data_IF_661744565936
#
_entry.id   IF_661744565936
#
_cell.length_a   1.000
_cell.length_b   1.000
_cell.length_c   1.000
_cell.angle_alpha   90.00
_cell.angle_beta   90.00
_cell.angle_gamma   90.00
#
_symmetry.space_group_name_H-M   'P 1'
#
loop_
_entity.id
_entity.type
_entity.pdbx_description
1 polymer ?
#
# COMPACT_ATOMS: atom_id res chain seq x y z
N UNK A 1 -1.35 23.49 -9.84
CA UNK A 1 -1.86 24.45 -11.25
C UNK A 1 -2.56 25.76 -10.48
N UNK A 2 -2.20 26.38 -12.02
CA UNK A 2 -2.98 27.74 -12.26
C UNK A 2 -3.87 27.84 -13.63
N UNK A 3 -5.07 28.19 -13.03
CA UNK A 3 -5.82 28.55 -13.89
C UNK A 3 -6.20 29.71 -13.99
N UNK A 4 -6.31 30.26 -14.84
CA UNK A 4 -6.85 32.14 -15.31
C UNK A 4 -7.77 32.04 -16.08
N UNK A 5 -9.36 32.07 -15.54
CA UNK A 5 -10.50 32.48 -16.12
C UNK A 5 -10.86 33.79 -16.47
N UNK A 6 -11.66 33.98 -17.22
CA UNK A 6 -12.01 35.29 -18.11
C UNK A 6 -13.88 34.49 -18.54
N UNK A 7 -14.37 34.97 -17.76
CA UNK A 7 -15.82 35.23 -18.38
C UNK A 7 -17.02 36.13 -18.35
N UNK A 8 -18.22 36.16 -19.37
CA UNK A 8 -18.89 37.06 -19.48
C UNK A 8 -20.85 36.28 -18.62
N UNK A 9 -20.87 36.41 -17.79
CA UNK A 9 -22.26 36.15 -16.71
C UNK A 9 -23.10 36.97 -16.70
N UNK A 10 -24.75 36.34 -17.92
CA UNK A 10 -25.23 36.65 -17.45
C UNK A 10 -26.42 36.72 -15.91
N UNK A 11 -26.51 38.00 -15.84
CA UNK A 11 -26.85 38.35 -14.38
C UNK A 11 -26.67 37.67 -13.26
N UNK A 12 -25.27 38.02 -13.20
CA UNK A 12 -24.19 37.41 -12.18
C UNK A 12 -24.73 37.53 -10.75
N UNK A 13 -24.82 36.81 -10.02
CA UNK A 13 -25.14 36.66 -8.12
C UNK A 13 -23.90 36.61 -7.86
N UNK A 14 -23.80 37.17 -6.45
CA UNK A 14 -22.57 37.09 -5.65
C UNK A 14 -22.98 36.63 -4.23
N UNK A 15 -22.16 36.58 -3.36
CA UNK A 15 -22.62 35.80 -2.04
C UNK A 15 -22.30 37.30 -1.02
N UNK A 16 -22.25 38.55 -1.98
CA UNK A 16 -21.90 39.85 -0.81
C UNK A 16 -21.91 40.94 -1.80
N UNK A 17 -21.45 42.40 -1.36
CA UNK A 17 -21.77 43.35 -2.23
C UNK A 17 -20.19 43.56 -2.67
N UNK A 18 -19.18 43.29 -2.13
CA UNK A 18 -17.53 42.97 -2.98
C UNK A 18 -17.65 42.07 -3.88
N UNK A 19 -18.28 41.38 -4.40
CA UNK A 19 -18.32 40.42 -5.46
C UNK A 19 -17.47 39.62 -5.62
N UNK A 20 -16.60 38.74 -4.35
CA UNK A 20 -15.55 38.10 -4.81
C UNK A 20 -15.93 36.42 -5.31
N UNK A 21 -17.43 36.16 -4.93
CA UNK A 21 -17.60 34.99 -5.02
C UNK A 21 -18.76 34.55 -5.74
N UNK A 22 -18.95 34.31 -6.91
CA UNK A 22 -19.82 34.03 -7.75
C UNK A 22 -20.63 32.75 -7.03
N UNK A 23 -21.92 32.86 -7.24
CA UNK A 23 -22.74 31.68 -6.48
C UNK A 23 -23.47 31.31 -6.86
N UNK A 24 -23.81 32.02 -8.55
CA UNK A 24 -25.25 31.62 -9.51
C UNK A 24 -24.66 30.03 -9.84
N UNK A 25 -25.66 29.42 -10.22
CA UNK A 25 -25.64 27.88 -10.78
C UNK A 25 -25.20 28.07 -12.38
N UNK A 26 -23.85 27.25 -12.55
CA UNK A 26 -23.73 26.75 -14.14
C UNK A 26 -24.80 26.84 -15.26
N UNK A 27 -26.17 26.26 -14.66
CA UNK A 27 -26.80 26.31 -15.78
C UNK A 27 -27.84 27.44 -16.25
N UNK A 28 -27.70 28.68 -15.42
CA UNK A 28 -28.09 29.55 -15.57
C UNK A 28 -27.20 30.90 -15.76
N UNK A 29 -26.22 30.36 -16.20
CA UNK A 29 -24.78 31.33 -16.94
C UNK A 29 -25.20 31.89 -18.28
N UNK A 30 -26.11 31.81 -18.86
CA UNK A 30 -26.74 31.94 -20.25
C UNK A 30 -25.99 31.49 -21.39
N UNK A 31 -24.47 31.00 -20.96
CA UNK A 31 -23.05 30.24 -21.58
C UNK A 31 -22.97 28.92 -21.15
N UNK A 32 -22.11 27.79 -22.25
CA UNK A 32 -21.71 26.93 -21.86
C UNK A 32 -20.56 27.05 -21.96
N UNK A 33 -19.39 26.88 -20.96
CA UNK A 33 -17.98 26.29 -21.43
C UNK A 33 -17.65 25.20 -21.83
N UNK A 34 -17.30 24.39 -23.17
CA UNK A 34 -17.55 23.25 -23.70
C UNK A 34 -15.79 23.58 -24.28
N UNK A 35 -14.87 23.08 -22.97
CA UNK A 35 -13.80 22.74 -23.60
C UNK A 35 -13.08 21.73 -24.35
N UNK A 36 -12.85 22.56 -25.43
CA UNK A 36 -11.91 21.91 -26.72
C UNK A 36 -11.24 20.41 -26.88
N UNK A 37 -11.11 19.24 -27.47
CA UNK A 37 -10.31 18.27 -27.08
C UNK A 37 -8.96 18.89 -27.34
N UNK A 38 -8.90 19.55 -28.03
CA UNK A 38 -7.23 20.41 -28.23
C UNK A 38 -6.28 21.00 -26.82
N UNK A 39 -7.58 21.51 -26.05
CA UNK A 39 -7.20 21.61 -24.84
C UNK A 39 -6.88 20.93 -23.75
N UNK A 40 -7.57 20.11 -23.96
CA UNK A 40 -7.84 18.67 -22.72
C UNK A 40 -6.53 18.11 -23.23
N UNK A 41 -5.96 18.16 -24.23
CA UNK A 41 -5.11 17.34 -24.88
C UNK A 41 -3.56 17.62 -24.52
N UNK A 42 -3.69 18.81 -24.90
CA UNK A 42 -2.61 19.31 -24.44
C UNK A 42 -2.66 19.75 -22.50
N UNK A 43 -3.42 20.21 -21.58
CA UNK A 43 -3.73 19.67 -19.86
C UNK A 43 -3.13 18.20 -19.88
N UNK A 44 -3.58 17.09 -20.34
CA UNK A 44 -2.97 15.84 -20.32
C UNK A 44 -1.33 15.76 -20.85
N UNK A 45 -0.95 16.71 -21.15
CA UNK A 45 0.63 16.50 -21.68
C UNK A 45 1.45 17.60 -20.64
N UNK A 46 0.58 18.11 -19.67
CA UNK A 46 1.89 18.93 -19.04
C UNK A 46 2.03 18.71 -17.84
N UNK A 47 2.17 17.03 -17.58
CA UNK A 47 2.90 16.67 -16.44
C UNK A 47 1.79 16.60 -15.20
N UNK A 48 0.81 17.16 -15.06
CA UNK A 48 -0.52 17.22 -14.04
C UNK A 48 -0.72 15.63 -14.05
N UNK A 49 -0.87 14.78 -14.83
CA UNK A 49 -1.49 13.55 -14.81
C UNK A 49 -0.34 12.75 -13.49
N UNK A 50 0.73 12.94 -13.98
CA UNK A 50 1.81 12.14 -13.17
C UNK A 50 2.51 12.82 -11.96
N UNK A 51 2.09 14.59 -11.85
CA UNK A 51 1.94 14.78 -10.91
C UNK A 51 0.91 14.14 -9.18
N UNK A 52 -0.12 14.34 -10.05
CA UNK A 52 -1.54 13.75 -9.46
C UNK A 52 -1.24 11.69 -8.93
N UNK A 53 -0.63 11.54 -9.82
CA UNK A 53 -0.30 9.84 -9.64
C UNK A 53 0.93 9.92 -8.37
N UNK A 54 1.82 11.15 -8.76
CA UNK A 54 3.24 10.80 -7.67
C UNK A 54 2.38 11.15 -6.49
N UNK A 55 1.73 12.17 -6.59
CA UNK A 55 1.21 12.61 -5.07
C UNK A 55 0.27 11.33 -4.55
N UNK A 56 -0.73 10.47 -5.13
CA UNK A 56 -1.54 9.72 -4.44
C UNK A 56 -0.46 8.44 -4.41
N UNK A 57 0.55 7.97 -5.09
CA UNK A 57 1.78 7.33 -4.27
C UNK A 57 2.05 7.71 -3.51
N UNK A 58 2.53 8.72 -3.18
CA UNK A 58 3.28 9.29 -1.78
C UNK A 58 1.85 9.23 -0.68
N UNK A 59 0.78 9.64 -0.87
CA UNK A 59 0.05 9.33 0.24
C UNK A 59 -0.23 8.10 0.48
N UNK A 60 -0.50 7.04 0.02
CA UNK A 60 -0.59 5.56 -0.51
C UNK A 60 0.76 5.19 0.63
N UNK A 61 1.94 5.40 0.17
CA UNK A 61 3.19 5.37 1.10
C UNK A 61 3.30 5.93 2.62
N UNK A 62 3.21 7.25 2.57
CA UNK A 62 2.66 7.84 3.86
C UNK A 62 1.82 7.34 4.97
N UNK A 63 0.71 6.47 4.01
CA UNK A 63 -0.28 5.65 4.71
C UNK A 63 0.24 4.22 5.42
N UNK A 64 1.36 3.38 4.54
CA UNK A 64 2.32 2.21 4.61
C UNK A 64 3.14 2.63 6.11
N UNK A 65 3.66 3.85 5.60
CA UNK A 65 5.11 4.35 6.80
C UNK A 65 4.29 4.51 7.99
N UNK A 66 3.44 4.93 8.25
CA UNK A 66 2.43 5.21 9.30
C UNK A 66 2.11 4.09 9.82
N UNK A 67 1.38 3.24 8.96
CA UNK A 67 1.15 2.03 9.76
C UNK A 67 2.11 1.17 9.99
N UNK A 68 3.29 1.34 9.41
CA UNK A 68 4.64 0.40 9.73
C UNK A 68 5.65 0.61 10.73
N UNK A 69 5.57 2.54 11.05
CA UNK A 69 6.35 3.13 12.31
C UNK A 69 5.60 2.93 13.32
N UNK A 70 4.57 2.80 13.27
CA UNK A 70 4.18 2.58 15.18
C UNK A 70 3.31 1.66 15.77
N UNK A 71 3.47 0.83 14.83
CA UNK A 71 3.03 -0.74 15.75
C UNK A 71 3.79 -1.87 15.12
N UNK A 72 4.74 -2.13 16.09
CA UNK A 72 4.78 -3.64 15.77
C UNK A 72 4.32 -4.69 15.35
N UNK A 73 3.40 -5.04 14.61
CA UNK A 73 1.92 -5.74 14.12
C UNK A 73 2.51 -6.94 14.52
N UNK A 74 1.62 -7.28 15.97
CA UNK A 74 1.94 -8.86 16.10
C UNK A 74 1.16 -9.87 15.82
N UNK A 75 0.66 -9.31 14.97
CA UNK A 75 0.36 -11.25 14.07
C UNK A 75 0.60 -10.64 12.54
N UNK A 76 1.13 -11.20 11.36
CA UNK A 76 1.20 -11.07 9.97
C UNK A 76 0.13 -11.35 9.65
N UNK A 77 -1.17 -11.02 9.75
CA UNK A 77 -2.58 -11.40 8.95
C UNK A 77 -2.24 -10.81 7.45
N UNK A 78 -2.39 -12.14 6.41
CA UNK A 78 -2.17 -12.07 5.12
C UNK A 78 -1.16 -13.41 4.45
N UNK A 79 -0.56 -14.07 6.05
CA UNK A 79 0.78 -15.39 5.23
C UNK A 79 -0.75 -16.29 5.33
N UNK A 80 -1.30 -16.75 4.04
CA UNK A 80 -1.95 -18.18 4.26
C UNK A 80 -0.98 -19.49 4.51
N UNK A 81 -1.29 -20.24 5.87
CA UNK A 81 -0.67 -21.54 6.53
C UNK A 81 0.38 -21.07 7.51
N UNK A 82 0.84 -19.60 7.65
CA UNK A 82 1.69 -19.73 8.81
C UNK A 82 0.87 -19.76 10.07
N UNK A 83 2.13 -20.28 11.04
CA UNK A 83 1.42 -20.33 12.37
C UNK A 83 2.36 -19.15 12.97
N UNK A 84 2.22 -18.50 13.15
CA UNK A 84 2.65 -17.23 13.78
C UNK A 84 3.14 -17.37 15.66
N UNK A 85 4.34 -16.66 15.98
CA UNK A 85 4.63 -16.87 17.34
C UNK A 85 3.54 -16.12 18.12
N UNK A 86 3.19 -16.06 19.08
CA UNK A 86 2.51 -15.01 20.09
C UNK A 86 3.68 -13.79 20.45
N UNK A 87 5.18 -13.82 20.38
CA UNK A 87 5.72 -12.77 20.87
C UNK A 87 6.45 -11.92 19.21
N UNK A 88 5.91 -12.94 18.31
CA UNK A 88 6.55 -12.65 17.08
C UNK A 88 5.85 -10.83 16.55
N UNK A 89 6.75 -10.13 16.30
CA UNK A 89 6.51 -8.74 16.32
C UNK A 89 6.20 -7.65 17.45
N UNK A 90 6.75 -8.58 18.47
CA UNK A 90 6.55 -7.55 19.55
C UNK A 90 7.62 -7.42 20.46
N UNK A 91 8.18 -6.88 21.67
CA UNK A 91 9.35 -6.39 21.96
C UNK A 91 10.16 -7.45 22.69
N UNK A 92 9.61 -8.78 22.24
CA UNK A 92 10.44 -10.22 22.40
C UNK A 92 10.82 -10.68 21.47
N UNK A 93 10.20 -10.41 20.49
CA UNK A 93 10.41 -10.62 18.81
C UNK A 93 12.10 -11.30 18.30
N UNK A 94 12.99 -10.79 19.01
CA UNK A 94 14.39 -11.63 18.63
C UNK A 94 14.71 -12.47 19.73
N UNK A 95 13.99 -12.90 20.63
CA UNK A 95 13.72 -14.49 20.82
C UNK A 95 12.97 -15.16 20.87
N UNK A 96 12.00 -14.80 19.68
CA UNK A 96 11.13 -15.47 18.40
C UNK A 96 12.14 -16.44 17.41
N UNK A 97 11.46 -17.48 17.04
CA UNK A 97 12.24 -18.64 16.05
C UNK A 97 11.20 -19.31 15.31
N UNK A 98 11.79 -18.63 13.81
CA UNK A 98 10.59 -19.34 12.88
C UNK A 98 11.42 -20.54 12.08
N UNK A 99 10.42 -21.69 11.78
CA UNK A 99 10.73 -22.73 11.42
C UNK A 99 9.99 -22.89 10.54
N UNK A 100 11.03 -23.38 9.37
CA UNK A 100 10.70 -23.53 8.08
C UNK A 100 10.59 -24.88 7.74
N UNK A 101 9.62 -25.61 7.13
CA UNK A 101 9.51 -26.55 7.18
C UNK A 101 9.33 -27.06 5.20
N UNK A 102 9.84 -28.38 4.72
CA UNK A 102 9.45 -28.82 3.58
C UNK A 102 7.84 -29.87 3.65
N UNK A 103 7.17 -28.51 3.13
CA UNK A 103 5.55 -29.27 2.46
C UNK A 103 4.54 -29.58 4.03
N UNK A 104 3.89 -29.51 3.92
CA UNK A 104 2.52 -29.27 5.27
C UNK A 104 2.99 -30.43 6.69
N UNK A 105 3.18 -31.73 5.43
CA UNK A 105 3.40 -32.77 6.33
C UNK A 105 4.46 -32.34 7.26
N UNK A 106 5.87 -31.89 7.01
CA UNK A 106 6.46 -31.29 8.27
C UNK A 106 5.59 -30.57 9.22
N UNK A 107 5.42 -29.56 8.52
CA UNK A 107 4.42 -28.42 9.17
C UNK A 107 3.62 -29.32 10.34
N UNK A 108 3.17 -29.98 10.02
CA UNK A 108 1.70 -31.00 11.10
C UNK A 108 2.55 -31.17 12.17
N UNK A 109 3.77 -32.00 11.77
CA UNK A 109 5.14 -32.60 12.81
C UNK A 109 5.41 -31.17 13.80
N UNK A 110 5.87 -30.41 13.09
CA UNK A 110 6.48 -28.97 13.97
C UNK A 110 5.52 -28.73 14.45
N UNK A 111 3.93 -28.43 14.43
CA UNK A 111 2.97 -28.01 15.14
C UNK A 111 2.40 -28.51 16.29
N UNK A 112 2.73 -30.08 15.94
CA UNK A 112 2.56 -30.96 17.31
C UNK A 112 4.00 -30.61 18.55
N UNK A 113 5.13 -30.69 18.03
CA UNK A 113 5.94 -30.31 18.75
C UNK A 113 6.05 -28.73 19.61
N UNK A 114 5.27 -27.39 19.03
CA UNK A 114 5.10 -26.57 19.95
C UNK A 114 4.21 -26.56 20.97
N UNK A 115 3.39 -27.69 20.94
CA UNK A 115 2.49 -28.20 21.74
C UNK A 115 3.31 -28.37 23.53
N UNK A 116 4.50 -28.66 23.50
CA UNK A 116 5.51 -29.41 24.52
C UNK A 116 6.11 -27.90 24.58
N UNK A 117 6.80 -27.05 23.86
CA UNK A 117 7.46 -26.21 23.93
C UNK A 117 6.93 -25.33 24.24
N UNK A 118 5.63 -24.73 23.94
CA UNK A 118 5.10 -23.67 24.22
C UNK A 118 4.99 -22.57 22.73
N UNK A 119 4.04 -21.69 22.39
CA UNK A 119 3.85 -21.38 20.67
C UNK A 119 4.40 -19.89 21.18
N UNK A 120 4.65 -19.37 22.47
CA UNK A 120 5.09 -17.54 23.00
C UNK A 120 6.33 -17.72 21.68
N UNK A 121 7.67 -18.63 21.66
CA UNK A 121 8.87 -18.19 21.07
C UNK A 121 8.97 -18.78 19.85
N UNK A 122 8.06 -19.72 18.80
CA UNK A 122 8.18 -20.89 18.02
C UNK A 122 7.04 -20.30 16.88
N UNK A 123 7.51 -19.49 15.78
CA UNK A 123 6.27 -20.02 14.82
C UNK A 123 6.43 -21.22 13.89
N UNK A 124 5.51 -21.86 12.55
CA UNK A 124 5.96 -22.65 11.72
C UNK A 124 5.76 -21.99 10.37
N UNK A 125 6.48 -21.77 9.11
CA UNK A 125 5.98 -22.08 7.86
C UNK A 125 6.19 -23.37 7.13
N UNK A 126 5.43 -23.55 5.99
CA UNK A 126 5.88 -24.73 5.02
C UNK A 126 5.94 -24.47 3.58
N UNK A 127 7.60 -24.33 3.38
CA UNK A 127 7.85 -24.33 2.27
C UNK A 127 7.59 -24.88 0.83
N UNK A 128 7.20 -24.61 -0.19
CA UNK A 128 6.34 -25.20 -1.08
C UNK A 128 7.13 -25.53 -2.33
N UNK A 129 7.93 -27.38 -2.61
CA UNK A 129 9.19 -27.16 -3.55
C UNK A 129 10.34 -26.87 -3.44
N UNK A 130 11.09 -26.75 -4.30
CA UNK A 130 12.60 -26.10 -4.15
C UNK A 130 12.86 -24.67 -4.17
N UNK A 131 13.34 -24.42 -3.25
CA UNK A 131 13.70 -22.40 -3.28
C UNK A 131 14.59 -22.27 -4.80
N UNK A 132 13.95 -21.11 -4.97
CA UNK A 132 14.29 -19.94 -6.29
C UNK A 132 15.85 -19.68 -5.87
N UNK A 133 16.87 -20.22 -6.87
CA UNK A 133 17.93 -19.15 -7.30
C UNK A 133 17.93 -17.80 -7.13
N UNK A 134 17.99 -17.08 -6.46
CA UNK A 134 18.29 -15.48 -6.38
C UNK A 134 19.00 -14.97 -7.10
N UNK A 135 20.26 -15.81 -7.43
CA UNK A 135 21.38 -15.31 -8.19
C UNK A 135 21.25 -15.32 -9.56
N UNK A 136 20.54 -16.21 -10.20
CA UNK A 136 20.67 -16.57 -12.05
C UNK A 136 18.71 -16.26 -12.11
N UNK A 137 18.29 -15.93 -11.29
CA UNK A 137 16.30 -15.02 -11.15
C UNK A 137 16.55 -13.84 -12.14
N UNK A 138 15.25 -13.98 -13.13
CA UNK A 138 14.82 -12.29 -13.10
C UNK A 138 14.58 -11.77 -12.29
N UNK A 139 14.34 -10.24 -12.18
CA UNK A 139 13.51 -9.20 -11.16
C UNK A 139 12.41 -9.85 -10.90
N UNK A 140 11.60 -9.56 -12.51
CA UNK A 140 10.09 -10.47 -12.65
C UNK A 140 9.91 -11.82 -11.58
N UNK A 141 10.88 -12.60 -12.13
CA UNK A 141 10.72 -14.00 -10.78
C UNK A 141 10.89 -13.45 -9.54
N UNK A 142 11.50 -12.53 -9.21
CA UNK A 142 11.78 -12.19 -7.97
C UNK A 142 10.67 -11.80 -6.88
N UNK A 143 10.16 -10.91 -7.73
CA UNK A 143 8.90 -9.96 -7.34
C UNK A 143 7.67 -11.00 -6.82
N UNK A 144 7.90 -12.33 -7.26
CA UNK A 144 6.49 -13.48 -7.23
C UNK A 144 7.11 -14.03 -5.86
N UNK A 145 8.12 -14.15 -5.93
CA UNK A 145 8.71 -14.60 -4.14
C UNK A 145 8.98 -13.85 -3.04
N UNK A 146 8.59 -12.27 -3.55
CA UNK A 146 8.82 -11.13 -2.37
C UNK A 146 7.77 -11.33 -1.18
N UNK A 147 6.52 -12.25 -1.42
CA UNK A 147 5.88 -12.68 -0.15
C UNK A 147 6.76 -13.39 0.78
N UNK A 148 7.46 -14.17 0.39
CA UNK A 148 8.49 -14.94 1.33
C UNK A 148 9.33 -14.25 1.86
N UNK A 149 9.83 -13.01 1.14
CA UNK A 149 10.89 -12.17 1.72
C UNK A 149 10.23 -11.21 2.69
N UNK A 150 9.05 -10.94 2.62
CA UNK A 150 8.11 -10.55 3.93
C UNK A 150 8.12 -11.11 5.06
N UNK A 151 8.09 -12.78 5.06
CA UNK A 151 8.03 -13.38 6.43
C UNK A 151 9.52 -13.64 6.67
N UNK A 152 10.80 -13.69 5.69
CA UNK A 152 12.02 -13.66 6.27
C UNK A 152 12.35 -12.23 6.79
N UNK A 153 11.99 -11.07 6.57
CA UNK A 153 12.99 -9.62 6.87
C UNK A 153 12.36 -9.34 7.88
N UNK A 154 11.22 -9.91 8.57
CA UNK A 154 10.19 -9.76 9.73
C UNK A 154 10.88 -9.92 11.08
N UNK A 155 11.62 -11.64 10.82
CA UNK A 155 11.85 -12.44 11.39
C UNK A 155 13.71 -12.42 11.74
N UNK A 156 14.10 -11.94 11.08
CA UNK A 156 15.83 -12.23 10.55
C UNK A 156 16.38 -10.42 11.60
N UNK A 157 15.23 -9.89 10.84
CA UNK A 157 16.43 -8.39 11.07
C UNK A 157 15.01 -7.46 12.66
N UNK A 158 14.30 -8.33 13.53
CA UNK A 158 13.38 -7.43 14.50
C UNK A 158 14.17 -8.32 15.77
#
# INVERSE_FOLDING_TARGET
>A
MWVFVNALIENPTFDSQTKETLTLQSKSFGSKCELSERFVGSVMKCGIIEAVMAWVRFKQQETLDKKCSTKRTSKLKGVPKLEDANDAGTKNSSLCTLILTEGDSAKTLAVAGLGVVGRDRYGVFPLRGKMLNVREGSHKQVDFYYYYQYCFTLYCIL
#
